data_IF_949968697549
#
_entry.id   IF_949968697549
#
_cell.length_a   1.000
_cell.length_b   1.000
_cell.length_c   1.000
_cell.angle_alpha   90.00
_cell.angle_beta   90.00
_cell.angle_gamma   90.00
#
_symmetry.space_group_name_H-M   'P 1'
#
loop_
_entity.id
_entity.type
_entity.pdbx_description
1 polymer ?
#
# COMPACT_ATOMS: atom_id res chain seq x y z
N UNK A 1 11.73 42.98 -3.57
CA UNK A 1 11.26 41.60 -3.19
C UNK A 1 11.82 40.99 -2.16
N UNK A 2 11.59 40.89 -0.95
CA UNK A 2 12.00 40.41 -0.40
C UNK A 2 12.55 38.31 -0.65
N UNK A 3 13.42 38.42 0.14
CA UNK A 3 14.04 37.24 -0.03
C UNK A 3 13.50 36.34 0.92
N UNK A 4 12.97 34.70 0.39
CA UNK A 4 12.55 33.58 1.04
C UNK A 4 13.28 33.38 2.15
N UNK A 5 12.91 33.36 3.08
CA UNK A 5 13.38 32.54 5.02
C UNK A 5 14.03 31.34 4.39
N UNK A 6 13.70 30.32 3.22
CA UNK A 6 13.85 29.37 3.09
C UNK A 6 15.23 28.94 2.31
N UNK A 7 15.43 30.62 1.84
CA UNK A 7 16.86 30.14 0.68
C UNK A 7 17.97 29.96 0.98
N UNK A 8 18.18 29.85 2.21
CA UNK A 8 19.46 29.66 2.98
C UNK A 8 19.69 27.90 3.46
N UNK A 9 18.32 27.37 3.62
CA UNK A 9 18.13 26.04 3.78
C UNK A 9 17.81 25.10 2.43
N UNK A 10 17.58 25.56 0.94
CA UNK A 10 17.68 24.71 0.14
C UNK A 10 18.56 23.90 -0.21
N UNK A 11 19.79 24.69 0.00
CA UNK A 11 20.97 23.84 -0.30
C UNK A 11 22.14 23.09 0.16
N UNK A 12 21.16 21.89 0.59
CA UNK A 12 21.95 20.63 1.72
C UNK A 12 22.68 19.63 1.07
N UNK A 13 24.19 19.79 1.44
CA UNK A 13 24.68 18.35 0.68
C UNK A 13 24.33 17.36 1.23
N UNK A 14 23.98 16.69 0.59
CA UNK A 14 23.46 15.29 0.76
C UNK A 14 24.49 13.93 0.98
N UNK A 15 24.51 12.83 1.80
CA UNK A 15 25.68 12.06 1.60
C UNK A 15 24.79 10.79 0.44
N UNK A 16 23.17 11.36 0.12
CA UNK A 16 22.43 10.04 -0.48
C UNK A 16 23.07 10.25 -1.87
N UNK A 17 23.45 9.04 -2.49
CA UNK A 17 23.65 9.02 -4.15
C UNK A 17 22.86 8.49 -4.71
N UNK A 18 21.27 8.34 -4.30
CA UNK A 18 20.30 8.59 -5.07
C UNK A 18 19.00 8.79 -4.11
N UNK A 19 17.76 8.80 -4.59
CA UNK A 19 17.04 9.24 -3.72
C UNK A 19 16.28 8.83 -2.48
N UNK A 20 16.31 9.57 -1.19
CA UNK A 20 16.46 9.22 0.41
C UNK A 20 15.49 8.27 0.95
N UNK A 21 14.25 9.20 -0.12
CA UNK A 21 12.74 8.50 -0.16
C UNK A 21 12.47 7.16 -0.22
N UNK A 22 13.14 6.28 -0.87
CA UNK A 22 13.18 4.42 -0.93
C UNK A 22 13.75 4.24 0.37
N UNK A 23 14.02 4.89 1.45
CA UNK A 23 14.39 4.69 2.77
C UNK A 23 13.03 4.59 3.55
N UNK A 24 12.02 5.53 3.32
CA UNK A 24 10.68 5.65 4.15
C UNK A 24 10.07 4.39 3.90
N UNK A 25 9.56 4.39 5.59
CA UNK A 25 8.63 3.16 6.05
C UNK A 25 7.41 2.90 4.73
N UNK A 26 6.99 3.89 4.27
CA UNK A 26 6.51 4.16 2.97
C UNK A 26 6.67 3.81 1.58
N UNK A 27 7.62 3.44 1.61
CA UNK A 27 8.28 3.51 0.51
C UNK A 27 7.66 1.66 -0.16
N UNK A 28 7.08 1.34 -1.13
CA UNK A 28 6.76 0.17 -1.46
C UNK A 28 7.86 -0.23 -2.52
N UNK A 29 8.83 -1.14 -2.53
CA UNK A 29 9.68 -1.79 -3.48
C UNK A 29 8.74 -2.49 -4.91
N UNK A 30 9.50 -1.80 -6.27
CA UNK A 30 8.92 -2.98 -7.08
C UNK A 30 9.34 -4.96 -7.04
N UNK A 31 9.98 -5.24 -5.90
CA UNK A 31 9.67 -6.56 -5.73
C UNK A 31 10.00 -6.70 -3.92
N UNK A 32 9.47 -7.64 -3.68
CA UNK A 32 9.57 -7.95 -2.25
C UNK A 32 10.32 -9.38 -1.69
N UNK A 33 11.77 -9.56 -1.71
CA UNK A 33 12.32 -10.70 -1.80
C UNK A 33 11.85 -11.49 -0.78
N UNK A 34 11.64 -13.00 -0.94
CA UNK A 34 11.20 -13.63 0.12
C UNK A 34 10.06 -13.80 0.27
N UNK A 35 9.38 -12.86 -0.58
CA UNK A 35 7.47 -13.49 -0.02
C UNK A 35 6.97 -13.79 -1.72
N UNK A 36 7.61 -14.26 -2.13
CA UNK A 36 7.06 -14.52 -3.89
C UNK A 36 5.74 -15.59 -3.37
N UNK A 37 6.14 -16.62 -2.84
CA UNK A 37 5.32 -17.65 -2.33
C UNK A 37 3.89 -16.95 -1.74
N UNK A 38 3.82 -16.07 -0.42
CA UNK A 38 2.77 -15.39 0.14
C UNK A 38 2.46 -14.91 -0.68
N UNK A 39 2.89 -13.82 -2.18
CA UNK A 39 2.18 -13.18 -3.06
C UNK A 39 1.04 -14.02 -3.84
N UNK A 40 2.12 -14.85 -4.12
CA UNK A 40 1.24 -16.52 -5.48
C UNK A 40 0.11 -16.83 -4.58
N UNK A 41 0.06 -17.12 -3.51
CA UNK A 41 -1.09 -17.97 -2.43
C UNK A 41 -2.19 -16.37 -2.82
N UNK A 42 -1.89 -15.33 -2.19
CA UNK A 42 -2.67 -13.78 -1.99
C UNK A 42 -3.03 -13.64 -3.65
N UNK A 43 -2.86 -13.91 -4.72
CA UNK A 43 -3.15 -13.52 -5.56
C UNK A 43 -4.03 -14.91 -6.14
N UNK A 44 -3.80 -15.88 -6.59
CA UNK A 44 -4.20 -17.17 -6.43
C UNK A 44 -5.51 -16.78 -6.49
N UNK A 45 -6.05 -16.20 -4.62
CA UNK A 45 -7.37 -16.20 -3.59
C UNK A 45 -7.81 -15.14 -4.60
N UNK A 46 -6.76 -14.41 -4.62
CA UNK A 46 -7.80 -12.86 -5.26
C UNK A 46 -8.07 -12.54 -7.05
N UNK A 47 -7.73 -13.92 -7.57
CA UNK A 47 -7.76 -13.86 -9.02
C UNK A 47 -9.24 -14.28 -9.40
N UNK A 48 -10.20 -14.51 -8.46
CA UNK A 48 -11.56 -14.58 -8.77
C UNK A 48 -12.22 -13.36 -8.69
N UNK A 49 -11.88 -12.39 -8.39
CA UNK A 49 -12.50 -11.16 -8.12
C UNK A 49 -12.53 -10.46 -9.53
N UNK A 50 -11.18 -10.88 -10.49
CA UNK A 50 -11.39 -10.31 -11.52
C UNK A 50 -11.73 -11.35 -12.76
N UNK A 51 -12.58 -12.07 -12.28
CA UNK A 51 -13.31 -12.59 -12.85
C UNK A 51 -14.97 -12.61 -12.92
N UNK A 52 -14.85 -11.48 -11.85
CA UNK A 52 -16.55 -10.82 -11.27
C UNK A 52 -17.02 -11.47 -10.29
N UNK A 53 -16.34 -12.99 -9.85
CA UNK A 53 -16.91 -13.79 -8.89
C UNK A 53 -16.63 -13.26 -7.44
N UNK A 54 -17.09 -13.93 -6.33
CA UNK A 54 -16.98 -13.20 -5.04
C UNK A 54 -15.59 -14.04 -4.22
N UNK A 55 -14.38 -13.50 -4.08
CA UNK A 55 -12.98 -14.22 -3.35
C UNK A 55 -13.49 -14.36 -2.24
N UNK A 56 -12.45 -15.26 -1.62
CA UNK A 56 -12.25 -15.76 -0.11
C UNK A 56 -11.94 -14.35 0.73
N UNK A 57 -12.02 -14.87 1.90
CA UNK A 57 -12.04 -13.98 2.55
C UNK A 57 -10.79 -13.97 3.43
N UNK A 58 -9.25 -13.29 3.93
CA UNK A 58 -8.20 -13.53 4.05
C UNK A 58 -7.79 -13.21 5.23
N UNK A 59 -7.27 -13.19 6.64
CA UNK A 59 -6.82 -13.36 7.37
C UNK A 59 -5.34 -13.42 7.51
N UNK A 60 -4.69 -12.32 7.53
CA UNK A 60 -2.95 -12.56 7.51
C UNK A 60 -2.51 -12.13 8.98
N UNK A 61 -1.46 -13.06 9.77
CA UNK A 61 -1.10 -12.66 11.03
C UNK A 61 0.73 -12.78 11.14
N UNK A 62 1.14 -12.58 11.76
CA UNK A 62 2.88 -12.71 12.23
C UNK A 62 2.85 -11.25 12.95
N UNK A 63 4.26 -11.31 13.48
CA UNK A 63 4.88 -10.18 13.67
C UNK A 63 5.14 -9.13 13.25
N UNK A 64 5.18 -7.90 14.09
CA UNK A 64 5.09 -6.75 13.54
C UNK A 64 6.80 -6.74 12.82
N UNK A 65 6.66 -5.94 11.66
CA UNK A 65 7.96 -5.79 10.90
C UNK A 65 8.15 -6.86 9.91
N UNK A 66 7.47 -8.38 9.79
CA UNK A 66 7.52 -9.11 8.99
C UNK A 66 7.70 -8.75 6.99
N UNK A 67 6.62 -7.69 6.80
CA UNK A 67 6.26 -6.82 5.51
C UNK A 67 4.79 -7.47 5.23
N UNK A 68 3.75 -7.89 6.42
CA UNK A 68 2.45 -8.18 6.17
C UNK A 68 1.84 -6.90 4.81
N UNK A 69 2.06 -5.72 5.53
CA UNK A 69 1.59 -4.78 4.56
C UNK A 69 2.12 -4.30 3.53
N UNK A 70 3.45 -4.35 3.51
CA UNK A 70 4.05 -4.34 2.07
C UNK A 70 3.74 -5.28 1.11
N UNK A 71 2.98 -6.79 1.67
CA UNK A 71 2.87 -8.08 0.63
C UNK A 71 1.08 -7.41 -0.06
N UNK A 72 0.09 -6.82 0.94
CA UNK A 72 -1.34 -6.75 0.82
C UNK A 72 -0.97 -5.11 -0.08
N UNK A 73 -0.59 -4.32 0.03
CA UNK A 73 -0.09 -3.20 -1.27
C UNK A 73 0.45 -3.34 -2.22
N UNK A 74 1.43 -4.47 -2.67
CA UNK A 74 2.52 -5.22 -3.78
C UNK A 74 0.68 -5.61 -4.65
N UNK A 75 0.24 -6.64 -3.69
CA UNK A 75 -1.14 -7.08 -4.17
C UNK A 75 -1.61 -6.15 -5.11
N UNK A 76 -2.41 -5.35 -3.95
CA UNK A 76 -2.92 -3.94 -4.67
C UNK A 76 -2.70 -3.09 -5.96
N UNK A 77 -1.38 -3.03 -6.13
CA UNK A 77 -0.63 -2.26 -6.94
C UNK A 77 -0.82 -3.30 -8.43
N UNK A 78 -0.78 -5.03 -7.70
CA UNK A 78 -0.21 -5.91 -9.15
C UNK A 78 -2.09 -6.00 -9.74
N UNK A 79 -2.96 -6.13 -8.21
CA UNK A 79 -4.48 -6.21 -8.89
C UNK A 79 -4.94 -4.63 -9.91
N UNK A 80 -4.26 -3.65 -9.08
CA UNK A 80 -4.89 -2.71 -10.54
C UNK A 80 -4.27 -2.47 -11.53
N UNK A 81 -2.83 -3.26 -12.22
CA UNK A 81 -2.55 -3.40 -13.11
C UNK A 81 -3.45 -4.10 -13.80
N UNK A 82 -3.56 -5.59 -13.31
CA UNK A 82 -4.75 -6.34 -13.69
C UNK A 82 -6.06 -6.68 -13.84
N UNK A 83 -6.82 -5.62 -13.40
CA UNK A 83 -7.88 -4.70 -13.56
C UNK A 83 -8.27 -3.93 -14.49
N UNK A 84 -7.98 -3.91 -15.97
CA UNK A 84 -8.15 -2.99 -16.87
C UNK A 84 -9.81 -2.54 -16.97
N UNK A 85 -10.15 -3.36 -16.94
CA UNK A 85 -11.61 -3.07 -16.97
C UNK A 85 -12.45 -2.62 -15.52
N UNK A 86 -11.69 -2.41 -14.29
CA UNK A 86 -11.77 -1.82 -13.32
C UNK A 86 -13.12 -2.38 -12.74
N UNK A 87 -13.33 -3.57 -12.79
CA UNK A 87 -14.35 -4.13 -12.12
C UNK A 87 -14.30 -4.48 -10.55
N UNK A 88 -13.47 -3.92 -9.99
CA UNK A 88 -12.50 -3.98 -8.64
C UNK A 88 -12.34 -2.97 -7.64
N UNK A 89 -13.20 -1.96 -7.00
CA UNK A 89 -12.91 -1.26 -6.27
C UNK A 89 -12.18 -1.64 -5.08
N UNK A 90 -10.92 -0.99 -4.64
CA UNK A 90 -9.97 -1.18 -3.80
C UNK A 90 -9.48 -0.02 -2.29
N UNK A 91 -9.81 -0.22 -1.23
CA UNK A 91 -10.26 0.14 0.03
C UNK A 91 -8.74 -0.29 0.96
N UNK A 92 -7.99 0.35 1.13
CA UNK A 92 -7.31 0.57 2.40
C UNK A 92 -7.85 1.10 3.39
N UNK A 93 -7.57 0.93 5.10
CA UNK A 93 -7.80 1.32 6.01
C UNK A 93 -6.92 0.92 6.87
N UNK A 94 -6.47 1.46 7.72
CA UNK A 94 -5.47 1.63 9.05
C UNK A 94 -6.38 1.59 10.28
N UNK A 95 -6.79 0.42 10.85
CA UNK A 95 -7.75 0.54 12.00
C UNK A 95 -6.62 0.92 12.79
N UNK A 96 -5.41 1.17 13.13
CA UNK A 96 -4.36 2.11 14.23
C UNK A 96 -4.79 3.48 13.93
N UNK A 97 -5.74 3.80 12.92
CA UNK A 97 -5.63 5.49 12.99
C UNK A 97 -6.95 5.55 12.71
N UNK A 98 -7.61 4.95 12.25
CA UNK A 98 -8.82 4.86 12.28
C UNK A 98 -9.54 3.96 13.27
N UNK A 99 -9.71 3.87 15.05
CA UNK A 99 -9.90 3.03 15.69
C UNK A 99 -10.99 2.67 16.10
N UNK A 100 -12.04 3.47 15.77
CA UNK A 100 -13.69 3.45 16.07
C UNK A 100 -14.90 2.90 15.28
N UNK A 101 -15.69 1.93 15.87
CA UNK A 101 -16.18 0.89 14.72
C UNK A 101 -17.54 2.10 13.63
N UNK A 102 -17.45 3.29 13.95
CA UNK A 102 -18.29 4.39 13.64
C UNK A 102 -17.43 4.95 12.70
N UNK A 103 -15.68 5.37 12.89
CA UNK A 103 -14.80 5.68 11.96
C UNK A 103 -14.48 5.22 10.90
N UNK A 104 -14.28 3.85 11.34
CA UNK A 104 -14.13 2.48 9.98
C UNK A 104 -15.25 2.64 8.81
N UNK A 105 -16.34 2.72 9.42
CA UNK A 105 -17.96 2.57 8.54
C UNK A 105 -17.93 3.80 7.72
N UNK A 106 -17.74 5.13 7.95
CA UNK A 106 -17.76 6.51 7.92
C UNK A 106 -16.56 6.23 6.94
N UNK A 107 -15.49 5.94 6.88
CA UNK A 107 -14.14 6.19 6.04
C UNK A 107 -14.46 5.25 4.83
N UNK A 108 -15.29 4.06 4.76
CA UNK A 108 -15.46 3.22 4.03
C UNK A 108 -16.83 4.38 3.07
N UNK A 109 -17.98 4.65 3.89
CA UNK A 109 -18.79 5.41 3.07
C UNK A 109 -18.34 6.57 2.23
N UNK A 110 -17.16 7.39 3.22
CA UNK A 110 -16.68 8.39 1.57
C UNK A 110 -15.94 8.22 0.86
N UNK A 111 -15.87 7.16 0.75
CA UNK A 111 -14.75 6.48 -0.61
C UNK A 111 -16.17 6.27 -2.09
N UNK A 112 -17.33 5.89 -1.83
CA UNK A 112 -18.11 5.60 -2.79
C UNK A 112 -19.34 6.69 -2.21
#
# INVERSE_FOLDING_TARGET
>A
MEESIFQPYLGTRTIFKMDREILRPSYLPERLPHRESHIGQLAQILATALRGERPSNILIFGKTGTGKTAVVKYIENEFRKADGARMVQYLYLNCEIVDTPYGVLQSIGNKF
#
